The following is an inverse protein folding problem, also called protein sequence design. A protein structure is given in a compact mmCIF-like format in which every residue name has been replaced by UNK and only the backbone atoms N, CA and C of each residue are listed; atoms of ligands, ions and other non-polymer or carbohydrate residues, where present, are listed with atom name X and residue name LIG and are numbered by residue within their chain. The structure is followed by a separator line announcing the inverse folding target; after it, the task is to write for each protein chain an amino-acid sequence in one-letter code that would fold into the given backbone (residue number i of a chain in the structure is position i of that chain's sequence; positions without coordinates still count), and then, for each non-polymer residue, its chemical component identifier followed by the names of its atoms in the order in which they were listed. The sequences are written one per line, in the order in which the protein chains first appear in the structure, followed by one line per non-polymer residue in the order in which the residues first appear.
data_IF_299963371262
#
_entry.id   IF_299963371262
#
_cell.length_a   1.000
_cell.length_b   1.000
_cell.length_c   1.000
_cell.angle_alpha   90.00
_cell.angle_beta   90.00
_cell.angle_gamma   90.00
#
_symmetry.space_group_name_H-M   'P 1'
#
loop_
_entity.id
_entity.type
_entity.pdbx_description
1 polymer ?
#
# COMPACT_ATOMS: atom_id res chain seq x y z
N UNK A 1 -14.85 -19.25 2.65
CA UNK A 1 -14.53 -18.54 2.76
C UNK A 1 -13.55 -17.65 1.98
N UNK A 2 -13.38 -16.57 1.62
CA UNK A 2 -11.98 -15.69 1.58
C UNK A 2 -11.83 -15.05 0.21
N UNK A 3 -13.13 -14.62 -0.32
CA UNK A 3 -12.69 -13.84 -1.77
C UNK A 3 -12.52 -12.45 -1.57
N UNK A 4 -11.61 -12.05 -0.43
CA UNK A 4 -11.04 -10.51 -1.06
C UNK A 4 -9.48 -10.42 -0.50
N UNK A 5 -8.84 -10.72 -1.67
CA UNK A 5 -7.40 -11.03 -1.50
C UNK A 5 -6.26 -10.42 -2.40
N UNK A 6 -7.52 -10.26 -4.19
CA UNK A 6 -6.75 -9.87 -5.23
C UNK A 6 -6.28 -8.50 -5.03
N UNK A 7 -7.06 -7.35 -3.48
CA UNK A 7 -6.29 -6.14 -3.57
C UNK A 7 -5.12 -6.48 -2.40
N UNK A 8 -5.05 -7.40 -1.84
CA UNK A 8 -3.72 -7.95 -1.10
C UNK A 8 -2.98 -8.13 -1.78
N UNK A 9 -3.04 -8.52 -2.57
CA UNK A 9 -1.84 -9.34 -3.88
C UNK A 9 -1.59 -8.19 -4.96
N UNK A 10 -2.41 -6.71 -4.77
CA UNK A 10 -1.87 -5.66 -5.64
C UNK A 10 -0.51 -5.26 -4.58
N UNK A 11 -0.55 -5.46 -3.08
CA UNK A 11 0.52 -5.21 -2.28
C UNK A 11 0.91 -6.09 -2.14
N UNK A 12 0.92 -7.46 -2.17
CA UNK A 12 1.35 -8.69 -1.70
C UNK A 12 2.02 -9.83 -3.16
N UNK A 13 2.43 -8.69 -4.30
CA UNK A 13 3.79 -8.78 -5.36
C UNK A 13 4.39 -8.36 -4.09
N UNK A 14 4.49 -8.43 -3.11
CA UNK A 14 4.96 -7.79 -2.52
C UNK A 14 6.57 -6.94 -2.21
N UNK A 15 7.51 -7.57 -2.91
CA UNK A 15 8.61 -8.20 -3.03
C UNK A 15 9.65 -6.58 -3.34
N UNK A 16 9.26 -5.87 -3.85
CA UNK A 16 9.78 -4.66 -4.48
C UNK A 16 9.42 -3.47 -3.78
N UNK A 17 8.20 -3.28 -3.60
CA UNK A 17 8.21 -1.89 -2.41
C UNK A 17 8.16 -2.57 -1.13
N UNK A 18 8.03 -3.29 -0.78
CA UNK A 18 8.16 -4.35 0.89
C UNK A 18 9.52 -4.18 1.15
N UNK A 19 10.54 -4.58 0.47
CA UNK A 19 11.76 -4.90 0.80
C UNK A 19 12.21 -3.53 0.60
N UNK A 20 11.43 -2.48 -0.24
CA UNK A 20 12.47 -1.23 -0.44
C UNK A 20 11.72 -0.78 1.01
N UNK A 21 10.64 -0.61 1.80
CA UNK A 21 10.35 0.32 2.79
C UNK A 21 10.68 -0.33 4.00
N UNK A 22 11.03 -1.72 4.05
CA UNK A 22 11.54 -2.28 4.66
C UNK A 22 13.35 -1.70 5.27
N UNK A 23 13.70 -1.74 4.04
CA UNK A 23 15.38 -1.50 3.55
C UNK A 23 15.43 0.27 4.27
N UNK A 24 14.49 0.68 4.12
CA UNK A 24 14.34 2.17 4.37
C UNK A 24 14.10 2.60 5.67
N UNK A 25 12.96 1.63 6.50
CA UNK A 25 12.10 2.29 7.42
C UNK A 25 12.38 1.28 8.28
N UNK A 26 12.62 0.09 7.82
CA UNK A 26 12.29 -1.42 9.34
C UNK A 26 10.57 -1.48 9.50
N UNK A 27 10.40 -1.90 10.84
CA UNK A 27 9.57 -2.42 11.23
C UNK A 27 8.24 -1.47 11.42
N UNK A 28 8.76 -0.30 11.72
CA UNK A 28 7.97 0.99 12.41
C UNK A 28 7.49 1.38 10.98
N UNK A 29 7.43 0.75 9.91
CA UNK A 29 6.40 1.31 8.72
C UNK A 29 5.32 0.23 8.51
N UNK A 30 5.73 -0.63 8.79
CA UNK A 30 4.46 -1.90 8.96
C UNK A 30 3.66 -1.60 10.23
N UNK A 31 1.97 -2.37 10.05
CA UNK A 31 1.10 -2.17 11.29
C UNK A 31 1.21 -3.48 12.02
N UNK A 32 0.91 -3.98 13.04
CA UNK A 32 0.89 -5.28 13.54
C UNK A 32 0.20 -6.44 12.32
N UNK A 33 -0.53 -6.09 11.65
CA UNK A 33 -1.07 -7.09 10.51
C UNK A 33 0.31 -6.89 9.13
N UNK A 34 1.12 -6.30 9.60
CA UNK A 34 2.14 -6.58 8.03
C UNK A 34 1.11 -5.71 6.84
N UNK A 35 0.70 -4.43 7.44
CA UNK A 35 0.41 -3.59 6.47
C UNK A 35 1.39 -2.63 6.11
N UNK A 36 1.71 -2.20 5.12
CA UNK A 36 2.29 -1.03 5.13
C UNK A 36 1.69 0.45 5.46
N UNK A 37 2.19 1.35 6.58
CA UNK A 37 1.43 2.62 6.91
C UNK A 37 1.22 3.34 5.67
N UNK A 38 0.56 4.98 5.41
CA UNK A 38 0.39 5.53 4.61
C UNK A 38 1.57 6.45 4.36
N UNK A 39 1.39 7.21 5.51
CA UNK A 39 2.81 7.92 5.58
C UNK A 39 3.89 7.40 5.47
N UNK A 40 4.37 6.29 5.26
CA UNK A 40 5.37 5.50 4.83
C UNK A 40 5.80 5.39 3.40
N UNK A 41 4.41 5.24 2.92
CA UNK A 41 4.23 4.70 1.50
C UNK A 41 4.66 6.22 0.92
N UNK A 42 4.20 7.34 1.39
CA UNK A 42 4.59 8.55 0.41
C UNK A 42 5.91 9.35 0.75
N UNK A 43 6.63 8.53 1.93
CA UNK A 43 7.81 8.73 2.12
C UNK A 43 8.78 8.39 1.26
N UNK A 44 8.35 6.86 0.57
CA UNK A 44 8.99 5.83 0.24
C UNK A 44 8.82 6.75 -1.38
N UNK A 45 7.35 6.98 -1.44
CA UNK A 45 7.59 8.02 -2.76
C UNK A 45 8.67 8.71 -2.70
N UNK A 46 8.50 9.90 -2.04
CA UNK A 46 9.54 10.62 -2.32
C UNK A 46 10.86 10.34 -2.92
N UNK A 47 11.37 9.20 -1.70
CA UNK A 47 13.13 8.95 -2.03
C UNK A 47 13.23 8.06 -3.37
N UNK A 48 12.19 7.41 -3.94
CA UNK A 48 12.22 6.55 -5.18
C UNK A 48 12.35 7.78 -6.55
N UNK A 49 11.08 9.36 -6.18
CA UNK A 49 11.31 10.05 -7.08
C UNK A 49 12.75 10.79 -7.27
N UNK A 50 13.22 10.67 -6.40
CA UNK A 50 14.60 11.20 -6.01
C UNK A 50 15.99 10.36 -6.35
N UNK A 51 15.93 9.51 -6.73
CA UNK A 51 16.54 7.97 -7.06
C UNK A 51 16.30 8.02 -8.58
N UNK A 52 15.13 8.46 -9.01
CA UNK A 52 14.59 8.41 -10.47
C UNK A 52 14.19 6.96 -10.60
N UNK A 53 13.92 6.30 -9.60
CA UNK A 53 13.09 4.93 -10.09
C UNK A 53 11.67 4.70 -10.76
N UNK A 54 11.40 5.32 -12.00
CA UNK A 54 10.23 5.44 -12.28
C UNK A 54 9.24 4.46 -11.99
N UNK A 55 9.52 3.38 -12.41
CA UNK A 55 9.19 2.16 -11.83
C UNK A 55 8.70 1.55 -10.69
N UNK A 56 9.32 1.74 -9.48
CA UNK A 56 8.83 1.73 -8.37
C UNK A 56 7.74 3.16 -7.77
N UNK A 57 7.86 4.28 -8.04
CA UNK A 57 7.54 5.42 -8.18
C UNK A 57 5.70 5.28 -8.44
N UNK A 58 5.97 4.12 -9.52
CA UNK A 58 4.50 3.88 -10.74
C UNK A 58 3.66 2.88 -9.54
N UNK A 59 4.58 1.73 -8.73
CA UNK A 59 4.42 0.72 -7.93
C UNK A 59 3.77 1.46 -6.92
N UNK A 60 4.61 2.32 -6.25
CA UNK A 60 3.84 2.73 -4.74
C UNK A 60 2.70 3.85 -5.22
N UNK A 61 2.64 4.45 -6.18
CA UNK A 61 1.40 5.27 -6.37
C UNK A 61 0.10 4.41 -6.75
N UNK A 62 0.37 3.26 -7.65
CA UNK A 62 -0.48 2.03 -7.76
C UNK A 62 -0.95 1.88 -6.08
N UNK A 63 -0.12 1.55 -5.48
CA UNK A 63 -0.41 0.96 -3.84
C UNK A 63 -1.72 1.93 -3.01
N UNK A 64 -0.71 3.08 -3.10
CA UNK A 64 -1.89 4.17 -2.39
C UNK A 64 -3.30 3.96 -3.13
N UNK A 65 -3.20 4.28 -4.91
CA UNK A 65 -4.66 3.99 -5.21
C UNK A 65 -5.28 2.88 -4.99
N UNK A 66 -5.09 1.81 -4.70
CA UNK A 66 -5.67 1.00 -4.55
C UNK A 66 -6.49 0.84 -2.74
N UNK A 67 -5.31 1.26 -2.04
CA UNK A 67 -5.57 1.51 -1.16
C UNK A 67 -6.62 2.70 -0.38
N UNK A 68 -7.14 3.43 -1.73
CA UNK A 68 -8.20 4.40 -1.50
C UNK A 68 -9.30 3.78 -1.87
N UNK A 69 -9.59 2.92 -2.83
CA UNK A 69 -10.28 2.19 -3.86
C UNK A 69 -11.00 1.52 -2.40
N UNK A 70 -10.20 0.61 -1.83
CA UNK A 70 -10.67 0.11 -0.42
C UNK A 70 -11.35 0.64 0.40
N UNK A 71 -11.23 2.05 0.98
CA UNK A 71 -11.65 2.68 1.82
C UNK A 71 -12.93 3.03 1.40
N UNK A 72 -13.19 3.37 0.28
CA UNK A 72 -14.36 3.67 -0.60
C UNK A 72 -15.70 2.45 -0.25
N UNK A 73 -14.67 1.40 -0.46
CA UNK A 73 -15.65 0.24 -0.58
C UNK A 73 -16.35 -0.30 0.44
N UNK A 74 -14.96 -0.21 1.67
CA UNK A 74 -15.89 -0.10 3.25
C UNK A 74 -16.89 0.93 3.21
N UNK A 75 -16.83 2.45 3.18
CA UNK A 75 -17.79 3.19 3.73
C UNK A 75 -19.12 3.05 2.88
N UNK A 76 -19.35 2.70 1.39
CA UNK A 76 -20.23 1.79 0.67
C UNK A 76 -21.26 1.05 1.28
N UNK A 77 -20.15 0.00 2.03
CA UNK A 77 -20.81 -1.58 2.88
C UNK A 77 -21.33 -0.81 3.96
N UNK A 78 -21.01 0.37 4.75
CA UNK A 78 -21.46 0.63 5.92
C UNK A 78 -22.35 1.32 6.16
N UNK A 79 -23.00 2.24 4.85
CA UNK A 79 -24.18 2.87 4.52
C UNK A 79 -25.40 2.42 4.32
N UNK A 80 -25.05 0.97 3.99
CA UNK A 80 -26.70 -0.28 3.94
C UNK A 80 -26.89 -0.31 5.61
N UNK A 81 -27.05 0.71 6.46
CA UNK A 81 -28.39 0.10 7.69
C UNK A 81 -29.39 0.49 6.81
N UNK A 82 -30.69 0.16 6.67
CA UNK A 82 -31.76 0.15 6.74
C UNK A 82 -32.39 0.76 7.83
#
# INVERSE_FOLDING_TARGET
MARKKWIQEAIERPGRVRRYVKRLFGNKAFTKEGKIKLSYLRKAKKRAERTGNTSLVKAINLAITLRGFRKKKKKKKGGRKK
#
